data_IF_057318872451
#
_entry.id   IF_057318872451
#
_cell.length_a   1.000
_cell.length_b   1.000
_cell.length_c   1.000
_cell.angle_alpha   90.00
_cell.angle_beta   90.00
_cell.angle_gamma   90.00
#
_symmetry.space_group_name_H-M   'P 1'
#
loop_
_entity.id
_entity.type
_entity.pdbx_description
1 polymer ?
#
# COMPACT_ATOMS: atom_id res chain seq x y z
N UNK A 1 4.19 -18.68 0.05
CA UNK A 1 3.43 -18.96 -1.35
C UNK A 1 3.70 -17.78 -2.01
N UNK A 2 4.72 -18.23 -3.34
CA UNK A 2 4.97 -16.69 -3.60
C UNK A 2 3.82 -16.46 -4.91
N UNK A 3 3.58 -15.19 -4.88
CA UNK A 3 2.39 -14.87 -5.97
C UNK A 3 3.11 -14.60 -7.15
N UNK A 4 2.67 -15.16 -8.13
CA UNK A 4 2.67 -15.42 -9.47
C UNK A 4 2.06 -14.59 -10.17
N UNK A 5 2.18 -13.13 -10.82
CA UNK A 5 1.35 -12.66 -11.82
C UNK A 5 1.28 -14.02 -13.40
N UNK A 6 0.18 -14.55 -12.98
CA UNK A 6 -0.24 -15.42 -14.20
C UNK A 6 -0.47 -14.93 -15.93
N UNK A 7 -1.00 -13.41 -15.52
CA UNK A 7 -0.50 -12.75 -17.07
C UNK A 7 0.51 -12.80 -17.93
N UNK A 8 1.40 -12.58 -16.65
CA UNK A 8 2.99 -12.50 -17.22
C UNK A 8 3.65 -13.52 -17.62
N UNK A 9 3.02 -14.47 -16.78
CA UNK A 9 3.93 -15.87 -16.70
C UNK A 9 2.96 -16.93 -18.56
N UNK A 10 1.78 -16.75 -18.41
CA UNK A 10 1.13 -16.74 -19.37
C UNK A 10 1.89 -16.09 -20.99
N UNK A 11 2.21 -14.81 -20.51
CA UNK A 11 2.24 -13.94 -22.33
C UNK A 11 4.16 -14.51 -21.88
N UNK A 12 4.70 -14.96 -21.52
CA UNK A 12 6.30 -15.14 -21.63
C UNK A 12 5.98 -16.65 -21.84
N UNK A 13 5.55 -17.13 -21.72
CA UNK A 13 4.68 -19.02 -22.33
C UNK A 13 4.40 -18.88 -23.55
N UNK A 14 3.62 -17.84 -24.29
CA UNK A 14 3.14 -17.65 -25.07
C UNK A 14 4.39 -16.81 -26.56
N UNK A 15 5.14 -16.25 -25.48
CA UNK A 15 6.33 -15.45 -26.39
C UNK A 15 7.40 -16.88 -26.72
N UNK A 16 7.29 -18.14 -25.89
CA UNK A 16 8.18 -19.29 -26.14
C UNK A 16 9.56 -19.23 -25.48
N UNK A 17 9.17 -18.56 -24.04
CA UNK A 17 10.26 -18.85 -22.88
C UNK A 17 10.05 -19.68 -21.97
N UNK A 18 10.66 -20.52 -21.90
CA UNK A 18 11.11 -21.81 -21.10
C UNK A 18 10.17 -21.96 -19.89
N UNK A 19 9.34 -22.32 -19.83
CA UNK A 19 8.35 -23.00 -17.96
C UNK A 19 9.49 -22.33 -17.10
N UNK A 20 10.47 -22.62 -17.25
CA UNK A 20 11.02 -22.70 -15.11
C UNK A 20 11.72 -20.96 -15.53
N UNK A 21 11.82 -20.59 -16.85
CA UNK A 21 12.56 -18.83 -17.36
C UNK A 21 10.99 -17.72 -16.97
N UNK A 22 9.77 -18.38 -17.73
CA UNK A 22 9.23 -17.62 -17.75
C UNK A 22 8.20 -17.82 -15.92
N UNK A 23 8.47 -18.65 -15.67
CA UNK A 23 7.99 -18.64 -13.73
C UNK A 23 8.91 -17.88 -13.09
N UNK A 24 9.99 -18.06 -13.34
CA UNK A 24 11.02 -17.03 -12.50
C UNK A 24 10.76 -15.66 -12.85
N UNK A 25 11.02 -14.90 -14.26
CA UNK A 25 10.33 -13.59 -14.27
C UNK A 25 9.08 -13.16 -14.00
N UNK A 26 7.92 -14.10 -13.59
CA UNK A 26 6.72 -13.56 -13.77
C UNK A 26 6.80 -13.71 -12.01
N UNK A 27 7.60 -14.30 -11.13
CA UNK A 27 7.61 -14.04 -9.98
C UNK A 27 8.96 -13.27 -9.45
N UNK A 28 9.65 -12.86 -10.41
CA UNK A 28 10.57 -11.80 -9.77
C UNK A 28 9.81 -10.44 -9.90
N UNK A 29 9.21 -10.55 -11.14
CA UNK A 29 7.94 -9.03 -11.22
C UNK A 29 6.97 -8.86 -9.82
N UNK A 30 6.45 -9.74 -9.29
CA UNK A 30 5.22 -10.03 -8.50
C UNK A 30 6.39 -9.76 -7.44
N UNK A 31 7.97 -10.26 -6.85
CA UNK A 31 8.25 -9.49 -5.29
C UNK A 31 8.43 -8.15 -5.65
N UNK A 32 8.71 -7.56 -6.90
CA UNK A 32 9.03 -6.12 -7.26
C UNK A 32 7.34 -5.30 -7.07
N UNK A 33 6.24 -5.52 -6.20
CA UNK A 33 5.23 -5.11 -6.31
C UNK A 33 5.53 -3.82 -4.92
N UNK A 34 5.71 -2.72 -5.24
CA UNK A 34 5.71 -1.73 -4.99
C UNK A 34 4.46 -1.73 -3.36
N UNK A 35 5.12 -1.40 -2.65
CA UNK A 35 4.37 -1.67 -1.07
C UNK A 35 3.21 -2.62 -0.75
N UNK A 36 3.94 -3.48 -0.39
CA UNK A 36 2.60 -4.98 -0.20
C UNK A 36 0.88 -4.24 0.17
N UNK A 37 0.16 -5.06 -0.08
CA UNK A 37 -0.72 -4.70 0.58
C UNK A 37 -1.65 -4.41 1.94
N UNK A 38 -0.44 -5.20 2.44
CA UNK A 38 -0.38 -5.08 4.06
C UNK A 38 0.48 -3.70 4.44
N UNK A 39 1.60 -2.94 3.71
CA UNK A 39 1.96 -1.92 3.89
C UNK A 39 1.10 -0.77 3.42
N UNK A 40 0.56 -0.81 2.99
CA UNK A 40 -1.11 0.28 2.48
C UNK A 40 -1.90 0.15 3.58
N UNK A 41 -2.07 -0.87 3.91
CA UNK A 41 -3.15 -1.02 4.99
C UNK A 41 -2.76 -0.40 6.26
N UNK A 42 -1.30 -0.66 6.60
CA UNK A 42 -0.80 -0.11 7.93
C UNK A 42 -0.61 1.70 7.92
N UNK A 43 -0.29 1.76 6.75
CA UNK A 43 -0.26 2.87 6.54
C UNK A 43 -1.40 4.08 6.50
N UNK A 44 -2.44 3.06 6.20
CA UNK A 44 -3.98 4.03 5.66
C UNK A 44 -4.34 3.95 7.57
N UNK A 45 -4.04 3.51 8.44
CA UNK A 45 -4.06 3.15 9.96
C UNK A 45 -3.72 3.97 10.05
N UNK A 46 -2.74 4.25 10.22
CA UNK A 46 -1.38 5.19 10.96
C UNK A 46 -2.35 6.70 10.07
N UNK A 47 -2.66 6.83 9.04
CA UNK A 47 -3.39 8.26 8.60
C UNK A 47 -4.88 8.55 9.17
N UNK A 48 -5.05 7.65 9.33
CA UNK A 48 -6.74 7.56 10.32
C UNK A 48 -6.52 8.34 11.66
N UNK A 49 -5.22 7.58 12.53
CA UNK A 49 -4.83 7.83 13.44
C UNK A 49 -4.26 8.99 14.25
N UNK A 50 -3.25 9.52 12.81
CA UNK A 50 -2.81 11.37 12.58
C UNK A 50 -4.23 12.11 12.15
N UNK A 51 -4.92 12.22 11.43
CA UNK A 51 -6.00 12.50 11.32
C UNK A 51 -7.51 12.64 12.59
N UNK A 52 -7.22 11.77 13.33
CA UNK A 52 -7.84 12.21 14.43
C UNK A 52 -7.18 12.92 15.50
N UNK A 53 -6.01 13.26 15.81
CA UNK A 53 -4.86 13.34 16.13
C UNK A 53 -5.15 15.01 16.13
N UNK A 54 -4.59 15.42 14.65
CA UNK A 54 -4.74 16.73 14.50
C UNK A 54 -6.04 17.03 14.30
N UNK A 55 -7.04 16.96 13.76
CA UNK A 55 -8.94 17.44 14.53
C UNK A 55 -8.93 17.38 16.02
N UNK A 56 -8.72 16.84 16.49
CA UNK A 56 -9.16 17.11 18.19
C UNK A 56 -8.08 17.95 18.28
N UNK A 57 -6.69 18.14 18.08
CA UNK A 57 -6.05 19.05 18.43
C UNK A 57 -6.28 20.20 18.12
N UNK A 58 -6.59 20.54 16.49
CA UNK A 58 -7.25 21.28 16.03
C UNK A 58 -8.83 22.46 17.50
N UNK A 59 -9.21 21.06 17.10
CA UNK A 59 -10.77 21.67 18.35
C UNK A 59 -10.86 21.75 19.51
N UNK A 60 -9.87 21.43 20.17
CA UNK A 60 -9.21 22.13 21.04
C UNK A 60 -8.61 23.50 21.47
N UNK A 61 -7.34 23.81 20.13
CA UNK A 61 -7.29 24.90 20.31
C UNK A 61 -8.07 26.06 19.75
N UNK A 62 -9.07 25.77 19.49
CA UNK A 62 -10.05 26.60 18.99
C UNK A 62 -11.08 26.86 20.22
N UNK A 63 -10.96 25.50 20.75
CA UNK A 63 -12.12 26.15 22.27
C UNK A 63 -11.81 26.40 23.12
N UNK A 64 -10.24 26.51 23.48
CA UNK A 64 -9.21 27.59 24.37
C UNK A 64 -9.42 28.96 23.58
N UNK A 65 -9.21 28.76 22.52
CA UNK A 65 -9.59 30.62 22.34
C UNK A 65 -10.57 31.21 21.97
N UNK A 66 -11.86 30.51 21.91
CA UNK A 66 -13.12 30.99 22.13
C UNK A 66 -12.97 31.36 23.46
N UNK A 67 -12.31 30.09 24.55
CA UNK A 67 -13.13 30.33 26.00
C UNK A 67 -11.80 31.86 26.65
N UNK A 68 -10.79 32.10 25.72
CA UNK A 68 -10.01 33.01 26.09
C UNK A 68 -10.50 34.28 25.15
N UNK A 69 -11.02 34.48 24.31
CA UNK A 69 -11.10 35.46 23.28
C UNK A 69 -12.33 35.83 23.57
N UNK A 70 -13.36 34.72 23.54
CA UNK A 70 -15.63 35.15 23.88
C UNK A 70 -15.68 34.92 25.08
#
# INVERSE_FOLDING_TARGET
MTTMISEVFEAFRDAGVSEEKARKAAEALASESLATKHDIASLKTDNAVIKWMVGFNLAFTMAVLWKVLG
#
